data_IF_720963903735
#
_entry.id   IF_720963903735
#
_cell.length_a   1.000
_cell.length_b   1.000
_cell.length_c   1.000
_cell.angle_alpha   90.00
_cell.angle_beta   90.00
_cell.angle_gamma   90.00
#
_symmetry.space_group_name_H-M   'P 1'
#
loop_
_entity.id
_entity.type
_entity.pdbx_description
1 polymer ?
#
# COMPACT_ATOMS: atom_id res chain seq x y z
N UNK A 1 56.54 -21.72 -16.31
CA UNK A 1 56.19 -20.54 -16.27
C UNK A 1 54.81 -20.19 -14.90
N UNK A 2 55.82 -19.95 -13.25
CA UNK A 2 55.29 -20.22 -12.09
C UNK A 2 54.13 -18.85 -11.84
N UNK A 3 52.93 -19.32 -11.76
CA UNK A 3 51.97 -18.11 -11.46
C UNK A 3 51.97 -17.78 -10.09
N UNK A 4 52.11 -16.80 -9.64
CA UNK A 4 52.48 -16.01 -8.54
C UNK A 4 50.74 -15.95 -7.92
N UNK A 5 50.72 -16.53 -7.15
CA UNK A 5 48.99 -16.17 -6.77
C UNK A 5 49.11 -15.56 -5.96
N UNK A 6 48.52 -13.85 -6.22
CA UNK A 6 48.65 -13.22 -5.15
C UNK A 6 47.57 -13.13 -3.73
N UNK A 7 47.61 -13.10 -2.65
CA UNK A 7 46.81 -13.26 -1.75
C UNK A 7 46.39 -12.02 -1.74
N UNK A 8 45.14 -11.92 -1.25
CA UNK A 8 44.26 -10.40 -0.48
C UNK A 8 44.91 -10.30 0.70
N UNK A 9 45.28 -9.26 0.73
CA UNK A 9 45.71 -8.72 1.91
C UNK A 9 44.55 -8.54 2.79
N UNK A 10 44.62 -8.52 4.34
CA UNK A 10 43.34 -8.65 5.23
C UNK A 10 43.18 -7.13 5.59
N UNK A 11 43.69 -6.05 5.38
CA UNK A 11 43.39 -4.78 5.03
C UNK A 11 42.66 -4.47 4.32
N UNK A 12 42.73 -4.82 2.76
CA UNK A 12 41.97 -4.62 1.69
C UNK A 12 40.48 -4.69 1.98
N UNK A 13 40.43 -6.45 2.31
CA UNK A 13 39.39 -7.18 2.96
C UNK A 13 38.41 -5.97 4.07
N UNK A 14 39.11 -5.95 5.49
CA UNK A 14 38.61 -4.96 6.47
C UNK A 14 38.38 -3.36 6.09
N UNK A 15 38.94 -2.58 4.90
CA UNK A 15 38.12 -1.39 4.36
C UNK A 15 36.95 -1.42 3.54
N UNK A 16 37.10 -2.82 2.72
CA UNK A 16 35.53 -3.55 2.04
C UNK A 16 34.38 -3.66 3.01
N UNK A 17 34.61 -4.34 4.27
CA UNK A 17 33.77 -4.32 4.69
C UNK A 17 33.17 -3.08 5.91
N UNK A 18 33.99 -2.54 5.78
CA UNK A 18 33.69 -0.88 6.76
C UNK A 18 32.79 -0.10 5.76
N UNK A 19 33.30 -0.28 4.36
CA UNK A 19 32.26 0.66 3.80
C UNK A 19 31.30 0.17 3.27
N UNK A 20 31.02 -1.13 3.10
CA UNK A 20 29.62 -1.54 2.78
C UNK A 20 29.14 -1.46 4.02
N UNK A 21 29.22 -2.05 5.81
CA UNK A 21 28.96 -1.44 6.67
C UNK A 21 28.22 -0.32 7.29
N UNK A 22 29.21 0.96 6.15
CA UNK A 22 28.33 2.31 6.57
C UNK A 22 26.81 2.97 5.22
N UNK A 23 27.55 1.97 3.98
CA UNK A 23 26.34 1.97 2.99
C UNK A 23 25.07 1.19 3.81
N UNK A 24 25.25 0.21 3.92
CA UNK A 24 23.79 -0.57 4.55
C UNK A 24 23.60 -0.44 5.80
N UNK A 25 24.02 0.61 6.60
CA UNK A 25 23.52 1.60 7.80
C UNK A 25 22.52 2.37 7.05
N UNK A 26 22.85 2.91 6.27
CA UNK A 26 21.91 4.15 5.65
C UNK A 26 20.81 3.93 4.70
N UNK A 27 21.15 2.68 3.60
CA UNK A 27 20.48 2.29 2.70
C UNK A 27 19.43 0.95 3.26
N UNK A 28 19.64 0.50 4.83
CA UNK A 28 18.27 -0.63 4.71
C UNK A 28 17.18 0.57 5.39
N UNK A 29 17.13 1.07 6.62
CA UNK A 29 15.98 1.64 6.63
C UNK A 29 15.44 2.34 5.99
N UNK A 30 15.99 3.36 5.15
CA UNK A 30 15.88 4.09 3.64
C UNK A 30 14.53 3.19 2.92
N UNK A 31 15.17 2.14 2.45
CA UNK A 31 14.80 1.04 1.79
C UNK A 31 13.04 0.85 2.55
N UNK A 32 12.85 -0.01 3.84
CA UNK A 32 12.30 -0.49 4.23
C UNK A 32 10.93 1.25 4.49
N UNK A 33 11.46 2.03 4.46
CA UNK A 33 10.23 3.23 4.58
C UNK A 33 9.63 3.61 3.02
N UNK A 34 10.43 3.19 2.29
CA UNK A 34 9.96 3.37 0.85
C UNK A 34 9.34 2.14 0.03
N UNK A 35 9.23 0.81 1.30
CA UNK A 35 8.28 -0.01 0.89
C UNK A 35 7.12 0.23 1.60
N UNK A 36 7.26 0.79 3.12
CA UNK A 36 6.23 0.93 3.03
C UNK A 36 5.58 2.06 2.59
N UNK A 37 6.25 3.07 2.20
CA UNK A 37 5.23 3.91 1.36
C UNK A 37 4.61 3.64 0.13
N UNK A 38 5.51 2.82 -0.74
CA UNK A 38 4.71 1.95 -1.80
C UNK A 38 3.39 1.01 -1.51
N UNK A 39 3.60 0.47 -0.44
CA UNK A 39 2.52 -0.59 -0.26
C UNK A 39 1.11 0.48 0.34
N UNK A 40 1.30 1.80 1.13
CA UNK A 40 0.48 3.01 1.57
C UNK A 40 0.10 3.74 -0.28
N UNK A 41 0.47 3.87 -0.88
CA UNK A 41 -0.18 4.12 -2.39
C UNK A 41 -0.80 2.83 -3.09
N UNK A 42 -0.22 2.15 -3.16
CA UNK A 42 -1.20 0.89 -3.56
C UNK A 42 -2.35 0.54 -2.94
N UNK A 43 -2.48 0.96 -1.36
CA UNK A 43 -3.83 1.29 -0.94
C UNK A 43 -4.50 1.63 -0.77
N UNK A 44 -3.93 3.12 -1.25
CA UNK A 44 -4.89 4.49 -1.65
C UNK A 44 -5.55 4.30 -3.16
N UNK A 45 -4.94 3.83 -4.14
CA UNK A 45 -5.02 3.70 -5.56
C UNK A 45 -5.98 2.33 -5.42
N UNK A 46 -5.53 1.34 -5.28
CA UNK A 46 -7.25 0.32 -4.69
C UNK A 46 -8.41 1.02 -4.26
N UNK A 47 -8.52 1.91 -3.18
CA UNK A 47 -9.29 2.48 -3.16
C UNK A 47 -10.46 3.85 -4.07
N UNK A 48 -9.46 4.22 -4.83
CA UNK A 48 -9.82 4.91 -5.64
C UNK A 48 -10.26 3.67 -7.19
N UNK A 49 -10.02 2.90 -6.75
CA UNK A 49 -10.54 2.09 -8.30
C UNK A 49 -11.64 1.69 -7.81
N UNK A 50 -11.51 1.68 -6.75
CA UNK A 50 -12.82 0.86 -6.00
C UNK A 50 -14.00 1.83 -6.82
N UNK A 51 -13.92 3.34 -6.10
CA UNK A 51 -14.55 4.72 -6.32
C UNK A 51 -15.48 4.01 -7.97
N UNK A 52 -14.55 4.25 -8.57
CA UNK A 52 -15.00 3.64 -10.09
C UNK A 52 -15.78 2.37 -10.21
N UNK A 53 -15.88 1.48 -9.88
CA UNK A 53 -16.44 0.07 -9.83
C UNK A 53 -17.39 0.36 -9.51
N UNK A 54 -17.64 1.05 -7.84
CA UNK A 54 -19.14 1.29 -7.35
C UNK A 54 -19.67 2.37 -7.91
N UNK A 55 -18.35 3.36 -9.06
CA UNK A 55 -19.67 4.46 -9.64
C UNK A 55 -20.79 3.86 -10.89
N UNK A 56 -19.59 2.39 -11.21
CA UNK A 56 -20.10 1.59 -12.51
C UNK A 56 -21.18 0.76 -12.34
N UNK A 57 -20.84 -0.29 -10.92
CA UNK A 57 -22.10 -0.42 -10.29
C UNK A 57 -23.79 0.54 -10.18
N UNK A 58 -23.75 1.37 -9.61
CA UNK A 58 -23.91 2.58 -9.50
C UNK A 58 -25.21 2.74 -10.27
N UNK A 59 -24.43 3.04 -11.26
CA UNK A 59 -24.92 3.28 -13.06
C UNK A 59 -25.40 2.06 -13.24
N UNK A 60 -25.52 0.94 -12.89
CA UNK A 60 -26.10 -0.18 -13.60
C UNK A 60 -27.66 -0.76 -12.60
N UNK A 61 -27.30 -0.29 -11.17
CA UNK A 61 -28.02 -1.08 -10.29
C UNK A 61 -28.70 -0.18 -9.86
N UNK A 62 -28.33 1.21 -10.01
CA UNK A 62 -28.95 2.40 -9.13
C UNK A 62 -29.07 1.82 -7.37
N UNK A 63 -27.81 1.15 -6.78
CA UNK A 63 -27.54 1.28 -5.62
C UNK A 63 -26.22 0.69 -5.33
N UNK A 64 -25.44 0.88 -4.33
CA UNK A 64 -24.10 0.74 -3.82
C UNK A 64 -23.71 -1.07 -3.42
N UNK A 65 -22.83 -1.88 -4.03
CA UNK A 65 -22.95 -2.44 -3.67
C UNK A 65 -21.99 -2.60 -2.16
N UNK A 66 -22.02 -3.98 -1.56
CA UNK A 66 -21.34 -4.24 -0.26
C UNK A 66 -20.70 -5.30 -0.35
N UNK A 67 -20.02 -6.07 -1.51
CA UNK A 67 -19.58 -6.97 -1.85
C UNK A 67 -18.45 -6.72 -3.12
N UNK A 68 -17.55 -6.82 -3.56
CA UNK A 68 -16.69 -6.53 -4.67
C UNK A 68 -16.65 -7.72 -5.21
N UNK A 69 -17.01 -9.35 -5.17
CA UNK A 69 -17.24 -9.89 -5.62
C UNK A 69 -18.79 -10.05 -6.74
N UNK A 70 -19.56 -9.48 -6.17
CA UNK A 70 -20.75 -9.14 -7.13
C UNK A 70 -21.00 -8.37 -7.73
N UNK A 71 -20.75 -8.18 -9.31
CA UNK A 71 -21.12 -7.76 -10.19
C UNK A 71 -20.04 -6.25 -10.11
N UNK A 72 -19.56 -5.88 -9.07
CA UNK A 72 -18.03 -5.45 -9.23
C UNK A 72 -16.95 -6.36 -9.62
N UNK A 73 -16.06 -5.54 -10.77
CA UNK A 73 -14.98 -6.29 -11.34
C UNK A 73 -13.66 -5.85 -10.55
N UNK A 74 -13.54 -5.52 -9.25
CA UNK A 74 -13.06 -4.89 -8.08
C UNK A 74 -11.94 -5.79 -8.15
N UNK A 75 -10.52 -5.49 -7.99
CA UNK A 75 -9.12 -6.72 -7.79
C UNK A 75 -8.20 -5.71 -6.95
N UNK A 76 -8.30 -6.19 -5.62
CA UNK A 76 -7.23 -5.94 -5.18
C UNK A 76 -5.49 -5.90 -5.50
N UNK A 77 -4.65 -4.72 -5.17
CA UNK A 77 -3.35 -5.10 -5.40
C UNK A 77 -2.86 -6.18 -4.39
N UNK A 78 -1.80 -6.57 -4.82
CA UNK A 78 -0.82 -7.85 -3.86
C UNK A 78 -0.35 -7.43 -2.72
N UNK A 79 -0.68 -8.07 -1.56
CA UNK A 79 -0.57 -7.97 -0.36
C UNK A 79 -1.86 -7.08 0.31
N UNK A 80 -2.74 -6.44 -0.40
CA UNK A 80 -4.19 -5.57 0.13
C UNK A 80 -5.38 -6.37 0.52
N UNK A 81 -5.73 -6.64 1.74
CA UNK A 81 -6.72 -7.64 1.74
C UNK A 81 -8.17 -6.53 1.13
N UNK A 82 -9.08 -7.82 0.76
CA UNK A 82 -10.33 -6.94 0.60
C UNK A 82 -10.76 -6.20 1.27
N UNK A 83 -11.36 -4.82 0.55
CA UNK A 83 -11.51 -3.87 0.85
C UNK A 83 -13.26 -4.18 1.97
N UNK A 84 -13.38 -3.81 3.32
CA UNK A 84 -14.92 -3.54 4.08
C UNK A 84 -15.73 -2.48 3.43
N UNK A 85 -16.59 -2.96 3.24
CA UNK A 85 -17.64 -1.53 2.69
C UNK A 85 -18.89 -1.86 3.53
N UNK A 86 -19.32 -0.54 3.87
CA UNK A 86 -20.69 0.20 4.44
C UNK A 86 -21.26 0.79 3.65
N UNK A 87 -22.53 0.50 3.29
CA UNK A 87 -23.26 1.06 2.34
C UNK A 87 -24.52 2.04 3.02
N UNK A 88 -24.82 3.29 2.94
CA UNK A 88 -25.97 4.10 3.25
C UNK A 88 -26.68 4.83 2.12
N UNK A 89 -27.51 5.60 2.63
CA UNK A 89 -28.27 5.98 1.83
C UNK A 89 -27.63 7.05 0.64
N UNK A 90 -27.65 6.49 -0.49
CA UNK A 90 -26.53 7.55 -1.21
C UNK A 90 -25.29 8.12 -0.91
N UNK A 91 -24.86 6.82 -0.04
CA UNK A 91 -23.21 6.97 0.05
C UNK A 91 -22.35 5.77 0.48
N UNK A 92 -21.38 5.93 0.98
CA UNK A 92 -20.40 4.46 1.22
C UNK A 92 -19.56 4.50 1.75
N UNK A 93 -18.66 4.05 2.78
CA UNK A 93 -17.43 3.90 2.80
C UNK A 93 -16.87 3.08 2.52
N UNK A 94 -15.33 2.86 2.48
CA UNK A 94 -14.55 1.50 2.71
C UNK A 94 -13.11 1.74 3.38
N UNK A 95 -13.10 0.37 3.56
CA UNK A 95 -11.32 0.45 4.60
C UNK A 95 -10.70 -0.35 4.44
N UNK A 96 -9.94 -1.07 3.94
CA UNK A 96 -8.42 -1.86 3.57
C UNK A 96 -7.40 -1.58 3.98
N UNK A 97 -6.69 -2.75 4.54
CA UNK A 97 -5.70 -3.28 5.17
C UNK A 97 -4.07 -3.88 4.24
N UNK A 98 -2.97 -4.08 4.75
CA UNK A 98 -2.04 -4.97 4.34
C UNK A 98 -1.38 -5.46 4.74
N UNK A 99 -1.12 -6.51 4.18
CA UNK A 99 -0.65 -7.71 5.20
C UNK A 99 1.04 -7.28 5.94
N UNK A 100 1.71 -6.57 4.99
CA UNK A 100 2.97 -6.29 5.52
C UNK A 100 3.07 -4.91 6.40
N UNK A 101 1.50 -4.22 6.27
CA UNK A 101 1.87 -3.01 7.54
C UNK A 101 1.04 -3.30 8.65
N UNK A 102 1.19 -3.61 10.11
CA UNK A 102 0.32 -3.87 10.79
C UNK A 102 0.01 -3.07 11.38
N UNK A 103 -1.17 -2.91 12.15
CA UNK A 103 -2.07 -1.95 12.90
C UNK A 103 -2.05 -0.90 11.68
N UNK A 104 -1.81 -0.93 10.31
CA UNK A 104 -1.87 0.31 9.61
C UNK A 104 -4.05 0.41 8.42
N UNK A 105 -3.82 0.95 8.17
CA UNK A 105 -5.29 0.84 7.64
C UNK A 105 -5.78 1.89 6.34
N UNK A 106 -6.27 2.03 5.39
CA UNK A 106 -6.71 2.93 4.54
C UNK A 106 -8.36 2.85 3.97
N UNK A 107 -8.31 3.91 4.39
CA UNK A 107 -10.27 4.66 4.12
C UNK A 107 -10.39 5.63 3.31
N UNK A 108 -12.19 5.58 2.95
CA UNK A 108 -11.93 6.58 1.46
C UNK A 108 -13.82 6.54 2.29
N UNK A 109 -14.31 7.73 2.42
CA UNK A 109 -16.35 7.76 2.47
C UNK A 109 -16.67 8.38 0.96
N UNK A 110 -17.44 8.57 0.39
CA UNK A 110 -18.19 9.19 -0.62
C UNK A 110 -19.52 9.45 -0.38
N UNK A 111 -20.03 10.71 -0.27
CA UNK A 111 -20.76 11.28 -0.04
C UNK A 111 -21.14 11.14 1.67
N UNK A 112 -20.29 10.97 2.72
CA UNK A 112 -19.98 10.64 3.79
C UNK A 112 -18.46 10.77 4.46
N UNK A 113 -18.46 11.03 5.57
CA UNK A 113 -17.11 10.98 6.02
C UNK A 113 -16.34 10.10 5.71
N UNK A 114 -14.95 10.14 5.52
CA UNK A 114 -13.87 9.25 5.51
C UNK A 114 -13.74 8.67 7.05
N UNK A 115 -13.46 7.25 7.15
CA UNK A 115 -13.83 6.53 9.00
C UNK A 115 -12.80 5.93 9.32
N UNK A 116 -11.71 6.90 8.98
CA UNK A 116 -10.28 6.91 9.57
C UNK A 116 -9.74 8.26 9.83
N UNK A 117 -9.91 9.40 9.18
CA UNK A 117 -9.70 10.45 9.31
C UNK A 117 -10.82 11.51 9.04
N UNK A 118 -11.58 12.25 9.58
CA UNK A 118 -12.84 13.10 9.72
C UNK A 118 -12.18 14.43 8.93
N UNK A 119 -10.90 14.85 8.86
CA UNK A 119 -11.21 15.81 7.93
C UNK A 119 -10.03 15.59 6.78
N UNK A 120 -10.85 14.36 6.18
CA UNK A 120 -10.26 14.09 4.50
C UNK A 120 -11.72 14.53 3.95
N UNK A 121 -10.99 14.84 2.66
CA UNK A 121 -12.16 15.01 1.75
C UNK A 121 -12.90 14.21 1.56
N UNK A 122 -13.89 14.84 0.91
CA UNK A 122 -15.42 13.71 0.21
C UNK A 122 -14.62 13.08 -1.28
N UNK A 123 -14.10 11.63 -0.97
CA UNK A 123 -13.88 10.64 -1.80
C UNK A 123 -12.11 10.73 -1.73
N UNK A 124 -11.42 10.79 -1.18
CA UNK A 124 -10.30 11.51 -0.49
C UNK A 124 -9.79 9.73 0.33
N UNK A 125 -9.05 8.73 -0.38
CA UNK A 125 -8.29 8.28 0.47
C UNK A 125 -7.34 8.53 1.76
N UNK A 126 -7.26 8.00 2.73
CA UNK A 126 -6.18 8.84 4.26
C UNK A 126 -6.28 7.23 4.28
N UNK A 127 -4.88 7.12 5.12
CA UNK A 127 -4.68 6.55 5.90
C UNK A 127 -3.72 6.31 7.39
N UNK A 128 -3.74 5.46 8.31
CA UNK A 128 -3.90 5.97 9.70
C UNK A 128 -3.16 4.43 9.98
#
# INVERSE_FOLDING_TARGET
MRNTRRGFTLIELLIVVVIIGILAAIAIPKFANTKSKAYIAAMKSDLRNLVTAEESYFSDSAVYATDTSKGMKFKPSTGVAMPTIAIFSGAWLATNTHSQLANFSCGIGVNTTNPLVTSAGDGEPVCK
#
